data_IF_070979937178
#
_entry.id   IF_070979937178
#
_cell.length_a   1.000
_cell.length_b   1.000
_cell.length_c   1.000
_cell.angle_alpha   90.00
_cell.angle_beta   90.00
_cell.angle_gamma   90.00
#
_symmetry.space_group_name_H-M   'P 1'
#
loop_
_entity.id
_entity.type
_entity.pdbx_description
1 polymer ?
#
# COMPACT_ATOMS: atom_id res chain seq x y z
N UNK A 1 8.51 -7.94 -19.93
CA UNK A 1 6.75 -8.58 -19.35
C UNK A 1 7.74 -9.46 -18.44
N UNK A 2 7.72 -9.52 -17.14
CA UNK A 2 8.27 -10.55 -16.48
C UNK A 2 7.58 -11.38 -16.18
N UNK A 3 5.93 -11.29 -16.49
CA UNK A 3 5.16 -12.82 -16.38
C UNK A 3 4.22 -13.19 -17.65
N UNK A 4 5.34 -13.91 -18.72
CA UNK A 4 4.83 -13.85 -20.21
C UNK A 4 3.85 -14.39 -20.29
N UNK A 5 3.26 -16.06 -19.18
CA UNK A 5 2.54 -17.11 -19.03
C UNK A 5 1.26 -16.38 -18.38
N UNK A 6 1.11 -15.38 -17.43
CA UNK A 6 -0.20 -15.01 -16.58
C UNK A 6 -0.26 -13.45 -17.21
N UNK A 7 -1.31 -13.68 -17.98
CA UNK A 7 -2.17 -12.43 -18.63
C UNK A 7 -2.21 -11.64 -17.13
N UNK A 8 -2.51 -11.58 -15.93
CA UNK A 8 -2.76 -10.87 -14.74
C UNK A 8 -1.66 -10.07 -14.53
N UNK A 9 -0.51 -10.16 -14.71
CA UNK A 9 0.53 -9.72 -14.52
C UNK A 9 1.80 -9.39 -15.56
N UNK A 10 2.25 -8.02 -16.14
CA UNK A 10 2.88 -8.04 -16.45
C UNK A 10 4.93 -7.15 -16.27
N UNK A 11 4.43 -6.07 -15.27
CA UNK A 11 5.67 -5.79 -14.62
C UNK A 11 5.31 -5.68 -12.95
N UNK A 12 6.27 -5.36 -12.21
CA UNK A 12 6.32 -5.07 -10.64
C UNK A 12 5.22 -3.94 -10.80
N UNK A 13 4.38 -4.05 -9.18
CA UNK A 13 3.10 -2.78 -9.19
C UNK A 13 4.06 -1.29 -9.04
N UNK A 14 3.58 -0.46 -9.75
CA UNK A 14 4.38 0.82 -9.90
C UNK A 14 4.01 1.57 -8.69
N UNK A 15 4.28 2.86 -7.91
CA UNK A 15 4.03 3.09 -6.90
C UNK A 15 2.15 3.22 -6.66
N UNK A 16 1.99 3.44 -6.20
CA UNK A 16 0.68 3.42 -5.36
C UNK A 16 0.00 5.12 -5.40
N UNK A 17 -0.48 6.17 -6.41
CA UNK A 17 -0.94 7.24 -6.19
C UNK A 17 -2.15 7.81 -5.27
N UNK A 18 -2.66 8.80 -5.54
CA UNK A 18 -4.26 9.51 -5.36
C UNK A 18 -4.47 8.62 -3.88
N UNK A 19 -3.34 8.63 -3.15
CA UNK A 19 -4.01 7.59 -1.67
C UNK A 19 -4.69 8.65 -0.70
N UNK A 20 -6.27 8.79 -0.55
CA UNK A 20 -6.71 9.89 0.22
C UNK A 20 -8.04 9.58 1.01
N UNK A 21 -9.21 9.92 1.79
CA UNK A 21 -9.78 9.23 2.26
C UNK A 21 -11.13 10.04 1.73
N UNK A 22 -11.60 8.86 1.47
CA UNK A 22 -13.33 9.60 0.77
C UNK A 22 -14.00 9.88 1.81
N UNK A 23 -14.28 9.68 2.94
CA UNK A 23 -14.79 10.20 4.24
C UNK A 23 -14.18 9.89 5.39
N UNK A 24 -14.60 10.06 6.53
CA UNK A 24 -13.79 9.63 7.73
C UNK A 24 -13.02 8.55 8.21
N UNK A 25 -14.01 7.48 7.51
CA UNK A 25 -13.08 6.06 7.81
C UNK A 25 -12.83 5.22 6.84
N UNK A 26 -13.17 5.67 5.39
CA UNK A 26 -12.64 5.30 4.18
C UNK A 26 -10.97 6.20 3.50
N UNK A 27 -10.57 5.34 3.15
CA UNK A 27 -9.43 5.03 2.57
C UNK A 27 -9.56 4.42 1.34
N UNK A 28 -9.04 5.41 0.49
CA UNK A 28 -9.23 5.02 -1.55
C UNK A 28 -7.79 5.38 -1.74
N UNK A 29 -7.36 4.59 -3.22
CA UNK A 29 -6.31 5.20 -3.98
C UNK A 29 -6.50 4.60 -5.34
N UNK A 30 -5.61 5.53 -5.93
CA UNK A 30 -5.32 4.80 -7.89
C UNK A 30 -5.29 3.72 -7.84
N UNK A 31 -6.27 2.40 -9.25
CA UNK A 31 -5.58 1.53 -9.16
C UNK A 31 -4.16 1.26 -10.19
N UNK A 32 -3.52 0.18 -9.27
CA UNK A 32 -2.08 0.23 -9.41
C UNK A 32 -2.04 -1.13 -10.41
N UNK A 33 -2.83 -1.45 -10.52
CA UNK A 33 -3.30 -2.83 -11.57
C UNK A 33 -2.88 -2.37 -13.02
N UNK A 34 -3.24 -0.99 -13.64
CA UNK A 34 -3.13 0.20 -14.88
C UNK A 34 -1.51 0.10 -14.94
N UNK A 35 -0.56 0.00 -14.24
CA UNK A 35 0.72 -0.45 -14.24
C UNK A 35 1.73 -1.79 -14.39
N UNK A 36 0.33 -2.93 -13.83
CA UNK A 36 1.18 -3.98 -13.77
C UNK A 36 0.21 -5.39 -13.83
N UNK A 37 -1.02 -5.25 -14.78
CA UNK A 37 -2.17 -5.91 -14.94
C UNK A 37 -3.00 -6.36 -13.84
N UNK A 38 -4.16 -6.91 -14.22
CA UNK A 38 -5.22 -7.10 -13.21
C UNK A 38 -5.41 -8.22 -12.10
N UNK A 39 -4.11 -8.90 -12.14
CA UNK A 39 -4.20 -9.89 -10.64
C UNK A 39 -3.12 -8.91 -9.43
N UNK A 40 -3.07 -7.66 -9.96
CA UNK A 40 -2.91 -6.37 -9.03
C UNK A 40 -3.45 -6.74 -7.89
N UNK A 41 -2.80 -6.76 -6.38
CA UNK A 41 -3.51 -6.37 -5.09
C UNK A 41 -2.98 -5.56 -4.53
N UNK A 42 -3.56 -5.34 -3.67
CA UNK A 42 -3.10 -3.93 -2.49
C UNK A 42 -2.84 -4.74 -1.09
N UNK A 43 -1.76 -4.12 -0.55
CA UNK A 43 -1.25 -3.91 1.08
C UNK A 43 -1.65 -2.81 1.06
N UNK A 44 -2.60 -3.19 2.68
CA UNK A 44 -2.04 -1.41 3.26
C UNK A 44 -1.59 -1.32 4.87
N UNK A 45 -0.54 -0.38 4.51
CA UNK A 45 0.08 -0.29 5.92
C UNK A 45 -0.25 0.58 6.74
N UNK A 46 -0.52 0.66 8.40
CA UNK A 46 -1.40 1.90 9.04
C UNK A 46 -0.08 1.85 9.95
N UNK A 47 0.23 2.76 10.32
CA UNK A 47 1.58 3.54 11.48
C UNK A 47 1.22 4.64 12.17
N UNK A 48 1.92 5.00 13.06
CA UNK A 48 1.82 6.44 13.70
C UNK A 48 2.50 7.40 12.97
N UNK A 49 1.85 8.57 12.45
CA UNK A 49 2.24 9.28 11.83
C UNK A 49 3.57 9.87 12.11
N UNK A 50 4.82 9.68 13.49
CA UNK A 50 5.30 9.88 14.07
C UNK A 50 6.90 9.69 14.02
N UNK A 51 6.38 7.80 13.60
CA UNK A 51 7.28 6.63 12.95
C UNK A 51 7.97 6.67 11.70
N UNK A 52 8.87 6.54 11.50
CA UNK A 52 9.06 5.98 10.07
C UNK A 52 9.14 4.55 9.73
N UNK A 53 9.14 4.46 8.20
CA UNK A 53 8.60 3.20 7.98
C UNK A 53 9.52 2.59 8.30
N UNK A 54 8.97 0.73 8.71
CA UNK A 54 9.97 -0.24 8.41
C UNK A 54 10.51 -0.55 10.31
N UNK A 55 10.25 0.45 11.16
CA UNK A 55 10.58 0.38 12.87
C UNK A 55 10.05 -0.37 13.79
N UNK A 56 9.06 -1.21 12.93
CA UNK A 56 8.33 -2.18 13.56
C UNK A 56 7.07 -1.72 14.54
N UNK A 57 6.48 -0.61 14.60
CA UNK A 57 5.49 0.02 14.92
C UNK A 57 4.29 0.05 13.95
N UNK A 58 4.47 -0.67 13.21
CA UNK A 58 3.25 -0.94 12.09
C UNK A 58 2.25 -2.40 11.93
N UNK A 59 1.01 -1.79 11.56
CA UNK A 59 0.04 -2.99 11.21
C UNK A 59 -0.16 -3.34 10.07
N UNK A 60 -0.39 -4.16 9.73
CA UNK A 60 -1.16 -4.42 8.55
C UNK A 60 -2.51 -4.35 8.32
N UNK A 61 -3.13 -3.48 8.43
CA UNK A 61 -4.51 -2.84 7.93
C UNK A 61 -5.27 -3.66 7.00
N UNK A 62 -5.01 -4.43 6.21
CA UNK A 62 -5.51 -4.67 4.85
C UNK A 62 -4.58 -5.65 3.89
N UNK A 63 -4.29 -7.03 3.44
CA UNK A 63 -3.27 -7.25 2.52
C UNK A 63 -4.03 -8.10 1.81
N UNK A 64 -3.29 -8.12 0.27
CA UNK A 64 -4.27 -8.68 -0.84
C UNK A 64 -5.55 -8.85 -1.92
N UNK A 65 -6.19 -7.43 -1.10
CA UNK A 65 -7.37 -6.63 -1.42
C UNK A 65 -7.27 -6.60 -2.84
N UNK A 66 -8.01 -6.80 -3.64
CA UNK A 66 -8.64 -6.34 -4.89
C UNK A 66 -9.02 -5.40 -5.48
N UNK A 67 -9.47 -4.27 -4.38
CA UNK A 67 -10.05 -3.66 -4.25
C UNK A 67 -9.17 -2.09 -4.20
N UNK A 68 -9.72 -0.84 -4.29
CA UNK A 68 -8.82 0.39 -4.73
C UNK A 68 -9.37 1.40 -2.96
N UNK A 69 -9.79 0.36 -1.81
CA UNK A 69 -10.61 1.11 -0.71
C UNK A 69 -10.21 0.33 0.45
N UNK A 70 -10.14 0.60 1.44
CA UNK A 70 -10.41 0.35 2.96
C UNK A 70 -10.81 1.26 4.09
N UNK A 71 -12.15 0.36 4.56
CA UNK A 71 -12.48 1.17 5.54
C UNK A 71 -11.27 0.81 7.44
N UNK A 72 -11.14 1.96 7.85
CA UNK A 72 -10.76 1.82 9.12
C UNK A 72 -11.38 2.92 9.91
N UNK A 73 -12.12 2.02 10.79
CA UNK A 73 -13.07 3.27 11.72
C UNK A 73 -12.06 3.57 13.47
N UNK A 74 -10.95 3.52 13.39
CA UNK A 74 -10.36 3.19 14.34
C UNK A 74 -9.94 4.84 14.57
N UNK A 75 -10.47 5.55 15.29
CA UNK A 75 -9.78 6.94 15.48
C UNK A 75 -8.76 6.59 16.74
N UNK A 76 -7.50 7.56 16.04
CA UNK A 76 -6.69 7.84 16.86
C UNK A 76 -6.99 8.29 18.57
N UNK A 77 -5.85 8.34 18.96
CA UNK A 77 -6.08 8.57 20.50
C UNK A 77 -5.71 10.71 20.35
N UNK A 78 -6.10 11.24 20.97
CA UNK A 78 -5.76 12.57 21.08
C UNK A 78 -4.41 13.20 21.23
N UNK A 79 -4.31 13.87 20.08
CA UNK A 79 -2.55 14.22 20.01
C UNK A 79 -1.96 13.27 19.15
N UNK A 80 -2.63 12.08 18.40
CA UNK A 80 -2.23 11.45 17.85
C UNK A 80 -2.63 11.32 15.88
N UNK A 81 -1.75 10.93 15.12
CA UNK A 81 -2.43 10.80 14.20
C UNK A 81 -1.75 9.28 13.36
N UNK A 82 -2.41 8.76 12.76
CA UNK A 82 -2.33 7.69 11.73
C UNK A 82 -1.93 7.79 10.27
N UNK A 83 -0.68 7.56 9.68
CA UNK A 83 -0.39 7.17 8.73
C UNK A 83 -0.80 6.21 7.77
N UNK A 84 -0.99 6.24 6.41
CA UNK A 84 -1.49 5.15 5.76
C UNK A 84 -0.56 4.72 4.83
N UNK A 85 0.09 3.65 4.14
CA UNK A 85 0.32 3.75 3.00
C UNK A 85 0.26 2.08 2.09
N UNK A 86 0.20 2.39 0.98
CA UNK A 86 -0.60 1.01 0.05
C UNK A 86 0.72 0.69 -0.89
N UNK A 87 1.10 0.04 -1.16
CA UNK A 87 1.53 -0.71 -2.29
C UNK A 87 0.98 -1.79 -2.91
N UNK A 88 1.06 -1.91 -4.61
CA UNK A 88 0.76 -2.67 -5.09
C UNK A 88 1.60 -4.30 -5.28
N UNK A 89 1.09 -5.32 -5.18
CA UNK A 89 2.02 -6.92 -5.29
C UNK A 89 1.17 -8.14 -6.39
N UNK A 90 2.02 -8.41 -6.89
CA UNK A 90 1.34 -9.24 -8.13
C UNK A 90 2.83 -10.46 -7.61
N UNK A 91 2.73 -11.61 -8.88
CA UNK A 91 3.63 -12.67 -9.15
C UNK A 91 4.74 -12.13 -9.79
N UNK A 92 5.13 -10.86 -10.47
CA UNK A 92 6.21 -10.00 -10.85
C UNK A 92 6.78 -9.47 -9.09
N UNK A 93 6.36 -9.46 -8.36
CA UNK A 93 6.94 -8.92 -7.25
C UNK A 93 5.84 -8.05 -6.21
N UNK A 94 6.75 -7.42 -5.24
CA UNK A 94 6.05 -6.29 -4.38
C UNK A 94 6.39 -4.99 -5.15
N UNK A 95 5.51 -3.99 -5.05
CA UNK A 95 5.51 -2.22 -5.09
C UNK A 95 6.56 -1.97 -4.13
N UNK A 96 6.96 -1.14 -3.98
CA UNK A 96 7.26 0.02 -2.84
C UNK A 96 5.82 0.93 -2.07
N UNK A 97 6.19 0.65 -0.73
CA UNK A 97 5.25 2.09 -0.14
C UNK A 97 5.51 3.73 -0.33
N UNK A 98 6.25 3.67 -1.28
CA UNK A 98 6.96 5.03 -1.81
C UNK A 98 8.43 5.10 -1.39
N UNK A 99 8.85 6.39 -1.69
CA UNK A 99 10.41 6.52 -1.34
C UNK A 99 10.29 7.71 -0.40
N UNK A 100 11.35 6.95 0.60
CA UNK A 100 12.09 7.90 1.33
C UNK A 100 12.73 9.42 0.86
N UNK A 101 12.90 10.46 1.31
CA UNK A 101 13.46 11.76 0.85
C UNK A 101 15.15 11.79 0.27
N UNK A 102 15.42 10.73 0.55
CA UNK A 102 17.11 9.82 0.34
C UNK A 102 16.87 9.04 -0.79
N UNK A 103 15.51 9.00 -1.72
CA UNK A 103 15.40 7.80 -2.37
C UNK A 103 15.53 6.56 -2.48
N UNK A 104 15.42 6.13 -0.84
CA UNK A 104 15.69 4.77 -0.49
C UNK A 104 13.89 4.37 -0.85
N UNK A 105 13.89 2.95 -1.32
CA UNK A 105 12.08 2.29 -0.80
C UNK A 105 11.96 2.01 0.52
N UNK A 106 10.73 2.76 0.63
CA UNK A 106 9.97 1.88 1.97
C UNK A 106 9.71 0.83 1.70
N UNK A 107 10.12 0.46 3.08
CA UNK A 107 9.77 -0.91 3.02
C UNK A 107 9.54 -1.34 4.69
N UNK A 108 8.57 -2.59 4.88
CA UNK A 108 7.85 -2.56 6.00
C UNK A 108 7.66 -4.18 5.73
N UNK A 109 7.86 -4.79 7.03
CA UNK A 109 7.55 -6.29 7.48
C UNK A 109 6.01 -6.81 8.04
N UNK A 110 5.31 -5.95 7.84
CA UNK A 110 3.97 -5.84 9.03
C UNK A 110 3.39 -6.38 8.13
N UNK A 111 2.82 -5.99 6.86
CA UNK A 111 2.22 -7.02 5.22
C UNK A 111 3.06 -7.95 4.56
N UNK A 112 2.49 -9.28 4.42
CA UNK A 112 3.60 -10.19 3.48
C UNK A 112 4.09 -9.86 2.26
#
# INVERSE_FOLDING_TARGET
>A
DCASTNAGAYAVPPEVTGVAFTNRTTLSWDPAQLGAGSGTVADVLRGSADMRVGTGAEACLASGITGNSVVDATTPAPGTAFRYLVRGRNVCGLGTYGMASDGTPRTSMACP
#
